data_IF_922303486295
#
_entry.id   IF_922303486295
#
_cell.length_a   1.000
_cell.length_b   1.000
_cell.length_c   1.000
_cell.angle_alpha   90.00
_cell.angle_beta   90.00
_cell.angle_gamma   90.00
#
_symmetry.space_group_name_H-M   'P 1'
#
loop_
_entity.id
_entity.type
_entity.pdbx_description
1 polymer ?
#
# COMPACT_ATOMS: atom_id res chain seq x y z
N UNK A 1 -14.28 12.10 3.26
CA UNK A 1 -14.79 11.04 3.71
C UNK A 1 -15.13 10.99 4.84
N UNK A 2 -16.43 10.39 4.97
CA UNK A 2 -16.94 9.77 6.87
C UNK A 2 -15.89 8.49 7.09
N UNK A 3 -15.33 8.54 8.19
CA UNK A 3 -15.05 7.60 9.03
C UNK A 3 -15.50 6.49 9.40
N UNK A 4 -16.95 6.57 8.93
CA UNK A 4 -18.32 5.85 8.90
C UNK A 4 -18.07 3.91 8.19
N UNK A 5 -17.47 4.70 7.55
CA UNK A 5 -17.04 3.59 6.11
C UNK A 5 -16.21 2.71 6.09
N UNK A 6 -15.25 2.90 7.13
CA UNK A 6 -14.05 1.24 7.64
C UNK A 6 -14.79 0.82 8.34
N UNK A 7 -14.90 -0.60 8.13
CA UNK A 7 -14.89 -1.89 9.02
C UNK A 7 -14.04 -2.51 8.97
N UNK A 8 -14.05 -3.17 10.48
CA UNK A 8 -13.44 -3.67 10.90
C UNK A 8 -13.80 -5.41 10.93
N UNK A 9 -12.72 -6.86 10.20
CA UNK A 9 -13.38 -7.91 10.23
C UNK A 9 -12.55 -8.51 11.64
N UNK A 10 -12.93 -10.17 11.93
CA UNK A 10 -12.55 -11.02 12.90
C UNK A 10 -11.14 -10.52 13.05
N UNK A 11 -10.46 -10.83 11.95
CA UNK A 11 -8.94 -10.97 12.30
C UNK A 11 -8.34 -9.53 12.56
N UNK A 12 -8.84 -8.90 12.62
CA UNK A 12 -8.34 -7.49 13.23
C UNK A 12 -8.44 -6.26 11.70
N UNK A 13 -8.58 -7.03 10.56
CA UNK A 13 -8.13 -5.92 9.41
C UNK A 13 -9.43 -4.21 9.54
N UNK A 14 -8.81 -3.55 9.59
CA UNK A 14 -9.51 -2.50 9.11
C UNK A 14 -9.39 -2.33 7.82
N UNK A 15 -10.72 -2.04 6.93
CA UNK A 15 -10.78 -1.22 5.47
C UNK A 15 -11.78 -0.90 5.33
N UNK A 16 -11.42 0.10 4.31
CA UNK A 16 -13.07 0.99 3.38
C UNK A 16 -14.12 -0.53 3.26
N UNK A 17 -15.63 -0.48 3.46
CA UNK A 17 -16.38 -1.06 3.02
C UNK A 17 -16.80 -1.59 1.53
N UNK A 18 -16.69 -2.15 1.24
CA UNK A 18 -17.53 -2.87 -0.32
C UNK A 18 -15.85 -3.10 -1.09
N UNK A 19 -15.15 -2.68 -0.47
CA UNK A 19 -13.34 -4.08 -0.64
C UNK A 19 -13.32 -5.27 -0.10
N UNK A 20 -12.28 -5.51 -1.50
CA UNK A 20 -11.66 -7.04 -0.70
C UNK A 20 -10.65 -7.35 -0.98
N UNK A 21 -10.48 -8.53 -0.04
CA UNK A 21 -8.66 -9.06 -0.19
C UNK A 21 -8.55 -9.48 -1.63
N UNK A 22 -7.06 -9.25 -2.19
CA UNK A 22 -6.26 -9.35 -3.45
C UNK A 22 -4.77 -9.96 -2.78
N UNK A 23 -4.19 -11.08 -4.12
CA UNK A 23 -2.88 -10.97 -4.00
C UNK A 23 -1.99 -10.17 -5.42
N UNK A 24 -0.87 -9.72 -5.28
CA UNK A 24 -0.12 -8.76 -6.16
C UNK A 24 -0.93 -9.41 -7.44
N UNK A 25 -1.09 -10.20 -8.57
CA UNK A 25 -0.93 -10.57 -9.69
C UNK A 25 -2.46 -9.44 -10.16
N UNK A 26 -3.30 -10.14 -9.12
CA UNK A 26 -4.88 -9.38 -9.41
C UNK A 26 -4.80 -7.93 -8.82
N UNK A 27 -4.09 -7.43 -7.80
CA UNK A 27 -3.80 -6.06 -7.44
C UNK A 27 -3.27 -5.33 -8.96
N UNK A 28 -2.06 -5.69 -9.50
CA UNK A 28 -1.43 -4.93 -10.24
C UNK A 28 -2.57 -4.97 -11.49
N UNK A 29 -3.19 -6.13 -11.90
CA UNK A 29 -4.30 -6.19 -13.48
C UNK A 29 -4.99 -4.56 -12.86
N UNK A 30 -5.32 -4.83 -11.83
CA UNK A 30 -6.66 -4.05 -11.53
C UNK A 30 -6.69 -2.53 -10.88
N UNK A 31 -5.37 -2.46 -9.93
CA UNK A 31 -4.84 -1.64 -9.32
C UNK A 31 -5.13 0.48 -10.26
N UNK A 32 -5.05 0.17 -11.67
CA UNK A 32 -5.06 1.58 -12.13
C UNK A 32 -6.56 1.81 -12.34
N UNK A 33 -6.96 1.08 -12.25
CA UNK A 33 -8.65 1.41 -12.37
C UNK A 33 -9.27 2.69 -11.37
N UNK A 34 -8.49 2.58 -10.29
CA UNK A 34 -8.49 3.18 -8.98
C UNK A 34 -7.83 3.92 -8.65
N UNK A 35 -6.79 3.99 -8.98
CA UNK A 35 -5.48 5.26 -9.01
C UNK A 35 -5.89 5.85 -10.37
N UNK A 36 -6.84 6.99 -10.14
CA UNK A 36 -7.17 7.93 -11.18
C UNK A 36 -5.99 8.69 -11.70
N UNK A 37 -5.81 9.24 -12.66
CA UNK A 37 -4.87 10.56 -13.34
C UNK A 37 -4.45 11.69 -12.59
N UNK A 38 -5.57 12.01 -11.53
CA UNK A 38 -4.82 12.63 -10.09
C UNK A 38 -4.13 12.41 -8.98
N UNK A 39 -3.74 10.92 -9.10
CA UNK A 39 -3.32 10.84 -8.20
C UNK A 39 -2.13 9.71 -8.80
N UNK A 40 -1.53 9.85 -9.96
CA UNK A 40 -0.52 9.58 -10.63
C UNK A 40 0.96 9.31 -9.08
N UNK A 41 0.70 10.36 -8.71
CA UNK A 41 1.92 9.73 -7.71
C UNK A 41 1.69 9.04 -6.71
N UNK A 42 0.56 8.23 -6.59
CA UNK A 42 0.78 6.76 -5.73
C UNK A 42 0.82 5.67 -6.63
N UNK A 43 1.26 5.89 -8.01
CA UNK A 43 1.48 4.65 -8.65
C UNK A 43 2.25 3.69 -8.30
N UNK A 44 4.26 4.80 -7.99
CA UNK A 44 5.29 4.43 -7.69
C UNK A 44 4.76 3.18 -5.95
N UNK A 45 4.11 4.30 -5.16
CA UNK A 45 3.76 3.36 -4.30
C UNK A 45 3.10 2.34 -4.15
N UNK A 46 1.92 2.28 -5.13
CA UNK A 46 1.10 1.20 -5.36
C UNK A 46 1.90 0.32 -5.99
N UNK A 47 2.95 0.20 -6.62
CA UNK A 47 4.05 -0.78 -7.14
C UNK A 47 4.78 -1.10 -6.19
N UNK A 48 5.08 -0.31 -5.12
CA UNK A 48 6.27 -0.78 -3.75
C UNK A 48 5.31 -1.76 -3.09
N UNK A 49 4.19 -1.39 -3.13
CA UNK A 49 3.55 -1.89 -1.81
C UNK A 49 3.02 -3.78 -2.70
N UNK A 50 2.99 -3.64 -3.87
CA UNK A 50 2.99 -5.04 -4.81
C UNK A 50 3.76 -5.54 -4.14
N UNK A 51 5.19 -5.01 -4.35
CA UNK A 51 6.46 -5.72 -4.59
C UNK A 51 6.77 -6.48 -3.06
N UNK A 52 6.27 -5.66 -1.76
CA UNK A 52 6.42 -5.64 -0.61
C UNK A 52 5.49 -6.92 -0.12
N UNK A 53 4.55 -7.23 -0.80
CA UNK A 53 3.41 -8.25 -0.65
C UNK A 53 3.62 -9.62 -0.65
N UNK A 54 2.76 -10.73 0.01
CA UNK A 54 3.39 -12.36 0.06
C UNK A 54 2.04 -12.40 -1.32
N UNK A 55 1.89 -13.46 -1.36
CA UNK A 55 0.74 -13.95 -1.97
C UNK A 55 -0.54 -14.17 -1.81
N UNK A 56 -0.56 -13.81 -0.89
CA UNK A 56 -1.72 -13.79 -0.65
C UNK A 56 -2.48 -11.70 -0.10
N UNK A 57 -1.23 -10.55 -0.76
CA UNK A 57 -1.50 -9.60 -0.45
C UNK A 57 -1.24 -8.89 0.64
N UNK A 58 -0.49 -9.62 1.59
CA UNK A 58 0.06 -9.44 2.82
C UNK A 58 1.27 -8.68 3.05
N UNK A 59 1.47 -7.82 3.71
CA UNK A 59 2.35 -6.91 4.27
C UNK A 59 2.70 -7.26 5.90
N UNK A 60 3.40 -7.75 6.04
CA UNK A 60 3.54 -8.06 7.84
C UNK A 60 5.12 -7.28 8.05
N UNK A 61 4.64 -6.94 9.69
CA UNK A 61 5.77 -5.74 10.37
C UNK A 61 6.42 -5.06 9.45
N UNK A 62 4.94 -4.27 8.67
CA UNK A 62 5.24 -2.79 8.08
C UNK A 62 6.67 -1.89 9.18
N UNK A 63 7.57 -1.74 8.37
CA UNK A 63 8.72 -1.05 8.99
C UNK A 63 8.86 0.16 7.67
N UNK A 64 8.50 1.77 7.64
CA UNK A 64 8.53 2.01 7.00
C UNK A 64 9.73 2.85 6.38
N UNK A 65 11.17 2.62 6.69
CA UNK A 65 12.19 2.72 5.96
C UNK A 65 12.98 1.80 5.40
N UNK A 66 12.19 0.34 5.93
CA UNK A 66 13.16 -0.65 4.85
C UNK A 66 12.15 -0.86 3.84
N UNK A 67 10.60 -0.16 3.80
CA UNK A 67 9.78 -0.35 3.15
C UNK A 67 10.37 0.87 1.77
N UNK A 68 10.96 2.08 2.11
CA UNK A 68 11.25 2.65 1.54
C UNK A 68 12.25 2.70 0.88
N UNK A 69 13.69 2.11 1.55
CA UNK A 69 14.79 1.79 0.70
C UNK A 69 14.93 0.41 -0.01
N UNK A 70 13.61 -0.52 0.05
CA UNK A 70 13.87 -1.52 -0.48
C UNK A 70 12.59 -1.89 -1.74
N UNK A 71 11.22 -2.39 -1.56
CA UNK A 71 10.34 -2.13 -2.11
C UNK A 71 9.53 -1.00 -2.84
N UNK A 72 9.79 0.41 -2.31
CA UNK A 72 9.65 1.81 -2.84
C UNK A 72 10.68 1.70 -4.08
N UNK A 73 12.29 1.49 -3.84
CA UNK A 73 13.31 2.02 -4.29
C UNK A 73 13.35 1.16 -5.67
N UNK A 74 13.00 -0.29 -5.38
CA UNK A 74 12.55 -1.46 -6.50
C UNK A 74 11.75 -0.63 -7.37
N UNK A 75 10.68 0.11 -6.68
CA UNK A 75 9.88 0.47 -7.90
C UNK A 75 9.93 1.60 -8.33
N UNK A 76 10.31 2.78 -8.30
CA UNK A 76 10.96 3.66 -8.36
C UNK A 76 12.47 3.76 -9.45
N UNK A 77 12.91 2.75 -9.88
CA UNK A 77 14.71 2.20 -10.18
C UNK A 77 14.36 2.07 -11.96
N UNK A 78 15.04 2.88 -12.55
CA UNK A 78 14.75 3.14 -14.07
C UNK A 78 16.29 2.20 -14.37
N UNK A 79 16.11 2.12 -15.77
CA UNK A 79 17.47 1.45 -16.05
C UNK A 79 18.92 2.18 -16.33
N UNK A 80 19.23 3.43 -16.09
CA UNK A 80 20.08 4.25 -16.22
C UNK A 80 20.55 4.38 -14.70
N UNK A 81 19.63 4.18 -13.73
CA UNK A 81 20.35 4.16 -11.97
C UNK A 81 21.08 3.13 -11.82
N UNK A 82 22.27 3.38 -10.65
CA UNK A 82 23.77 2.73 -10.43
C UNK A 82 23.01 1.33 -10.25
N UNK A 83 23.05 0.44 -9.62
CA UNK A 83 23.29 -0.87 -8.76
C UNK A 83 22.76 -0.37 -7.53
N UNK A 84 23.60 0.87 -7.08
CA UNK A 84 23.70 1.00 -5.79
C UNK A 84 22.80 2.09 -5.46
N UNK A 85 22.12 2.17 -6.23
CA UNK A 85 20.71 3.48 -6.01
C UNK A 85 19.48 2.95 -5.36
N UNK A 86 19.64 3.91 -4.26
CA UNK A 86 18.02 3.71 -3.15
C UNK A 86 17.44 5.41 -2.75
N UNK A 87 16.33 5.29 -2.64
CA UNK A 87 15.99 6.23 -2.44
C UNK A 87 16.13 6.03 -0.72
N UNK A 88 16.39 7.29 0.01
CA UNK A 88 16.93 7.72 1.51
C UNK A 88 15.92 7.61 2.31
N UNK A 89 15.55 7.41 3.09
CA UNK A 89 14.54 7.31 4.18
C UNK A 89 14.89 8.38 5.34
N UNK A 90 14.06 9.18 5.40
CA UNK A 90 14.38 10.64 6.54
C UNK A 90 13.11 11.11 7.04
N UNK A 91 12.71 12.06 8.01
CA UNK A 91 11.58 12.74 8.64
C UNK A 91 10.17 13.41 7.55
N UNK A 92 11.09 13.97 6.46
CA UNK A 92 9.87 14.25 5.43
C UNK A 92 9.02 13.26 4.50
N UNK A 93 9.77 12.14 4.03
CA UNK A 93 9.46 10.90 3.47
C UNK A 93 8.63 10.31 3.97
N UNK A 94 9.25 10.19 5.62
CA UNK A 94 7.95 9.47 6.58
C UNK A 94 6.53 10.11 6.90
N UNK A 95 6.65 11.50 6.80
CA UNK A 95 5.37 12.08 7.10
C UNK A 95 4.09 11.79 5.51
N UNK A 96 5.72 12.28 4.59
CA UNK A 96 4.35 12.10 3.08
C UNK A 96 3.90 10.63 2.88
N UNK A 97 4.98 9.49 3.10
CA UNK A 97 4.85 7.86 3.10
C UNK A 97 3.31 7.87 4.11
N UNK A 98 3.27 7.97 5.34
CA UNK A 98 1.86 8.20 6.08
C UNK A 98 0.84 9.24 5.63
N UNK A 99 0.92 9.74 4.89
CA UNK A 99 0.22 10.41 4.31
C UNK A 99 -0.22 9.65 3.13
N UNK A 100 0.05 8.83 2.42
CA UNK A 100 -0.07 8.33 0.92
C UNK A 100 -0.43 6.92 1.80
N UNK A 101 0.00 6.42 2.62
CA UNK A 101 -0.74 4.93 3.11
C UNK A 101 -2.12 5.16 3.36
N UNK A 102 -1.98 6.57 4.39
CA UNK A 102 -3.56 6.46 4.32
C UNK A 102 -4.47 6.78 3.66
N UNK A 103 -3.97 7.56 2.44
CA UNK A 103 -4.70 7.58 1.37
C UNK A 103 -5.17 6.42 0.47
N UNK A 104 -4.78 5.43 0.80
CA UNK A 104 -4.30 3.92 0.45
C UNK A 104 -5.67 3.48 0.82
N UNK A 105 -5.57 3.38 1.93
CA UNK A 105 -6.63 3.18 2.89
C UNK A 105 -7.83 3.50 2.64
N UNK A 106 -8.00 5.02 2.69
CA UNK A 106 -9.01 5.62 2.51
C UNK A 106 -9.95 5.12 1.27
N UNK A 107 -8.92 4.95 0.33
CA UNK A 107 -9.60 4.53 -0.95
C UNK A 107 -10.30 3.39 -1.38
N UNK A 108 -9.75 2.57 -0.15
CA UNK A 108 -9.87 1.27 -0.63
C UNK A 108 -8.83 0.35 -1.12
N UNK A 109 -7.52 0.65 -1.22
CA UNK A 109 -6.50 0.33 -2.02
C UNK A 109 -5.44 -0.83 -0.70
N UNK A 110 -5.69 -0.43 0.38
CA UNK A 110 -5.56 -0.87 1.68
C UNK A 110 -6.07 -1.46 2.82
N UNK A 111 -5.67 -2.28 3.70
CA UNK A 111 -6.35 -2.84 4.52
C UNK A 111 -5.23 -2.95 5.42
N UNK A 112 -5.72 -2.15 6.67
CA UNK A 112 -4.37 -1.86 8.15
C UNK A 112 -5.01 -2.54 9.36
N UNK A 113 -3.69 -3.06 9.54
CA UNK A 113 -4.39 -3.92 11.71
C UNK A 113 -3.21 -3.16 12.16
N UNK A 114 -3.13 -3.06 13.42
CA UNK A 114 -2.04 -2.99 14.33
C UNK A 114 -1.57 -3.95 14.77
N UNK A 115 0.28 -4.11 14.88
CA UNK A 115 0.41 -5.34 15.29
C UNK A 115 1.61 -5.18 16.46
N UNK A 116 1.63 -4.86 17.84
CA UNK A 116 1.84 -3.81 18.39
C UNK A 116 2.72 -3.12 17.93
N UNK A 117 4.21 -2.30 18.05
CA UNK A 117 5.26 -1.69 17.68
C UNK A 117 5.16 -1.37 16.35
N UNK A 118 4.58 -2.52 15.40
CA UNK A 118 4.35 -1.81 13.70
C UNK A 118 2.94 -2.21 13.07
N UNK A 119 2.92 -2.31 12.09
CA UNK A 119 1.63 -1.83 11.17
C UNK A 119 1.34 -3.42 10.20
N UNK A 120 0.67 -4.04 10.22
CA UNK A 120 0.43 -4.70 9.10
C UNK A 120 -0.95 -4.18 7.77
N UNK A 121 -0.10 -4.27 6.59
CA UNK A 121 -0.88 -3.99 5.33
C UNK A 121 -1.27 -4.86 4.43
N UNK A 122 -2.77 -5.12 3.83
CA UNK A 122 -3.03 -5.91 2.80
C UNK A 122 -3.91 -5.32 1.74
N UNK A 123 -3.24 -6.08 0.81
CA UNK A 123 -3.85 -5.22 -0.65
C UNK A 123 -5.32 -5.75 -0.84
N UNK A 124 -5.88 -4.62 -1.37
CA UNK A 124 -7.71 -4.91 -1.68
C UNK A 124 -7.83 -4.19 -2.72
N UNK A 125 -8.73 -4.61 -3.22
CA UNK A 125 -9.59 -3.87 -4.59
C UNK A 125 -11.26 -3.28 -4.33
N UNK A 126 -11.59 -1.99 -4.60
CA UNK A 126 -12.54 -1.82 -4.43
C UNK A 126 -13.38 -2.79 -5.40
N UNK A 127 -15.18 -3.11 -4.91
CA UNK A 127 -15.81 -3.87 -5.82
C UNK A 127 -16.14 -5.16 -5.29
N UNK A 128 -15.84 -5.16 -3.96
CA UNK A 128 -16.14 -6.63 -3.14
C UNK A 128 -17.16 -6.81 -2.99
N UNK A 129 -18.21 -7.58 -3.81
CA UNK A 129 -19.89 -7.25 -3.26
C UNK A 129 -19.83 -8.59 -2.84
N UNK A 130 -20.41 -8.78 -1.67
CA UNK A 130 -21.12 -9.81 -1.39
C UNK A 130 -22.08 -9.20 0.17
#
# INVERSE_FOLDING_TARGET
MNSDDIVTDKDRWGYLKGTRFVGPDEWDQRRSKHVDRRRLFLEPLAEGLSLAADEKGRILDFWPNRFYEGPMSDAMRNEDDPESWTLTYDRFTAMTLSVFMIEMVESGLLATRGNGDSVDYRLCLPGGGA
#
